data_IF_791291557750
#
_entry.id   IF_791291557750
#
_cell.length_a   1.000
_cell.length_b   1.000
_cell.length_c   1.000
_cell.angle_alpha   90.00
_cell.angle_beta   90.00
_cell.angle_gamma   90.00
#
_symmetry.space_group_name_H-M   'P 1'
#
loop_
_entity.id
_entity.type
_entity.pdbx_description
1 polymer ?
#
# COMPACT_ATOMS: atom_id res chain seq x y z
N UNK A 1 -13.36 -1.27 6.73
CA UNK A 1 -11.73 -1.08 5.74
C UNK A 1 -12.26 -2.70 5.74
N UNK A 2 -11.76 -3.09 4.50
CA UNK A 2 -11.19 -4.33 4.07
C UNK A 2 -9.90 -4.55 4.97
N UNK A 3 -10.54 -5.90 5.50
CA UNK A 3 -9.04 -6.14 6.85
C UNK A 3 -7.95 -6.35 6.04
N UNK A 4 -6.78 -5.39 6.58
CA UNK A 4 -5.58 -5.76 6.28
C UNK A 4 -5.35 -7.22 6.63
N UNK A 5 -4.83 -7.99 5.95
CA UNK A 5 -4.58 -9.03 6.03
C UNK A 5 -2.75 -9.42 6.18
N UNK A 6 -1.70 -9.67 6.91
CA UNK A 6 -0.20 -9.81 7.07
C UNK A 6 -0.57 -11.38 6.56
N UNK A 7 -0.43 -11.10 5.01
CA UNK A 7 0.16 -12.54 4.76
C UNK A 7 1.66 -13.53 4.93
N UNK A 8 1.13 -14.84 5.45
CA UNK A 8 2.59 -15.68 5.63
C UNK A 8 3.07 -15.91 4.12
N UNK A 9 4.25 -16.14 4.42
CA UNK A 9 5.27 -16.51 3.15
C UNK A 9 5.27 -17.02 1.81
N UNK A 10 4.30 -18.28 2.92
CA UNK A 10 3.33 -19.16 1.73
C UNK A 10 2.07 -18.68 1.04
N UNK A 11 1.97 -17.79 1.35
CA UNK A 11 0.69 -16.93 0.85
C UNK A 11 0.98 -16.03 -0.14
N UNK A 12 2.27 -15.84 0.13
CA UNK A 12 2.92 -14.64 -0.88
C UNK A 12 3.14 -15.51 -2.18
N UNK A 13 3.20 -16.69 -1.85
CA UNK A 13 3.45 -17.01 -3.38
C UNK A 13 2.50 -17.68 -4.07
N UNK A 14 1.06 -17.69 -3.66
CA UNK A 14 -0.17 -17.24 -4.48
C UNK A 14 -0.79 -15.80 -4.76
N UNK A 15 0.00 -14.94 -4.48
CA UNK A 15 -0.05 -13.48 -4.63
C UNK A 15 0.15 -13.26 -6.23
N UNK A 16 -0.69 -13.40 -6.93
CA UNK A 16 -0.33 -12.72 -8.33
C UNK A 16 -0.19 -11.28 -8.46
N UNK A 17 1.16 -11.25 -8.58
CA UNK A 17 1.78 -9.60 -8.68
C UNK A 17 1.34 -9.25 -9.73
N UNK A 18 0.68 -8.10 -10.11
CA UNK A 18 0.62 -6.70 -11.20
C UNK A 18 2.09 -6.57 -11.56
N UNK A 19 2.44 -5.80 -12.93
CA UNK A 19 3.25 -4.81 -13.07
C UNK A 19 2.92 -3.44 -12.65
N UNK A 20 3.07 -2.96 -11.97
CA UNK A 20 2.80 -1.54 -11.94
C UNK A 20 3.99 -0.54 -12.81
N UNK A 21 3.16 0.17 -13.12
CA UNK A 21 3.55 1.28 -14.12
C UNK A 21 4.23 2.67 -13.24
N UNK A 22 3.79 2.80 -12.31
CA UNK A 22 4.48 4.01 -11.13
C UNK A 22 4.30 3.64 -10.27
N UNK A 23 5.02 3.67 -9.16
CA UNK A 23 5.57 3.65 -7.91
C UNK A 23 5.57 4.78 -6.65
N UNK A 24 4.15 5.20 -6.18
CA UNK A 24 4.73 6.32 -5.39
C UNK A 24 5.31 6.05 -3.98
N UNK A 25 6.75 6.58 -3.87
CA UNK A 25 7.10 6.04 -2.34
C UNK A 25 6.28 6.95 -1.14
N UNK A 26 6.48 7.08 -0.15
CA UNK A 26 6.19 7.35 0.75
C UNK A 26 6.94 7.05 2.06
N UNK A 27 7.29 7.84 3.42
CA UNK A 27 8.03 7.99 4.23
C UNK A 27 6.38 8.10 5.48
N UNK A 28 6.31 7.03 6.00
CA UNK A 28 5.38 7.07 7.74
C UNK A 28 6.32 8.01 8.13
N UNK A 29 5.09 8.52 9.20
CA UNK A 29 5.63 9.12 10.14
C UNK A 29 6.95 8.93 11.28
N UNK A 30 6.44 7.69 11.64
CA UNK A 30 7.75 7.16 12.27
C UNK A 30 8.97 6.92 11.23
N UNK A 31 9.12 7.35 10.57
CA UNK A 31 10.02 6.92 9.59
C UNK A 31 10.43 5.65 8.70
N UNK A 32 9.23 5.08 8.54
CA UNK A 32 8.88 4.02 7.60
C UNK A 32 8.88 3.70 6.16
N UNK A 33 9.45 3.85 5.36
CA UNK A 33 9.35 3.82 4.00
C UNK A 33 8.69 2.41 3.23
N UNK A 34 7.88 3.23 2.57
CA UNK A 34 6.56 2.06 1.77
C UNK A 34 6.27 2.45 0.29
N UNK A 35 6.56 1.69 -0.58
CA UNK A 35 5.78 2.10 -2.00
C UNK A 35 4.12 1.49 -2.22
N UNK A 36 3.64 2.49 -3.25
CA UNK A 36 2.28 2.34 -3.30
C UNK A 36 1.98 2.76 -4.48
N UNK A 37 1.18 1.54 -5.31
CA UNK A 37 0.99 1.34 -6.78
C UNK A 37 0.31 2.22 -7.07
N UNK A 38 0.90 3.36 -8.09
CA UNK A 38 -0.47 4.47 -8.68
C UNK A 38 -1.34 3.92 -9.46
N UNK A 39 -1.36 2.96 -10.06
CA UNK A 39 -2.43 2.01 -11.38
C UNK A 39 -3.44 2.12 -10.15
N UNK A 40 -3.50 1.50 -8.77
CA UNK A 40 -4.13 0.98 -8.12
C UNK A 40 -5.71 2.45 -7.67
N UNK A 41 -4.96 4.10 -7.97
CA UNK A 41 -5.29 4.51 -7.38
C UNK A 41 -6.02 5.93 -8.63
N UNK A 42 -5.88 5.19 -10.22
CA UNK A 42 -5.88 6.25 -11.01
C UNK A 42 -6.82 6.65 -10.91
N UNK A 43 -6.64 8.16 -10.64
CA UNK A 43 -7.96 9.43 -10.48
C UNK A 43 -9.11 9.25 -9.17
N UNK A 44 -8.46 8.43 -8.27
CA UNK A 44 -9.08 8.70 -7.27
C UNK A 44 -7.97 8.84 -5.97
N UNK A 45 -7.09 10.60 -5.86
CA UNK A 45 -6.46 10.73 -5.34
C UNK A 45 -7.30 11.01 -3.66
N UNK A 46 -8.15 10.85 -3.59
CA UNK A 46 -8.89 10.94 -1.84
C UNK A 46 -8.89 9.19 -1.61
N UNK A 47 -8.70 8.40 -2.48
CA UNK A 47 -8.60 7.23 -1.61
C UNK A 47 -7.21 7.15 -1.27
N UNK A 48 -5.82 7.95 -1.94
CA UNK A 48 -4.85 7.66 -2.31
C UNK A 48 -4.26 8.34 -0.65
N UNK A 49 -4.90 9.80 -0.51
CA UNK A 49 -4.63 10.20 0.77
C UNK A 49 -5.18 9.29 2.07
N UNK A 50 -6.40 8.58 1.78
CA UNK A 50 -7.55 8.09 2.83
C UNK A 50 -5.97 7.11 2.97
N UNK A 51 -5.54 6.41 2.18
CA UNK A 51 -4.52 4.66 2.26
C UNK A 51 -3.74 5.39 2.77
N UNK A 52 -2.81 6.15 2.73
CA UNK A 52 -1.88 7.14 3.03
C UNK A 52 -1.86 6.97 5.03
N UNK A 53 -2.69 7.95 4.95
CA UNK A 53 -3.42 8.11 6.30
C UNK A 53 -3.48 6.88 7.13
N UNK A 54 -4.15 6.02 6.63
CA UNK A 54 -4.71 5.08 7.51
C UNK A 54 -3.17 3.58 7.37
N UNK A 55 -2.28 3.62 6.36
CA UNK A 55 -1.24 2.78 6.55
C UNK A 55 0.04 3.44 7.78
N UNK A 56 0.09 4.97 7.69
CA UNK A 56 0.65 5.56 8.71
C UNK A 56 0.46 4.93 10.13
N UNK A 57 -0.99 4.49 10.78
CA UNK A 57 -1.31 4.22 11.83
C UNK A 57 -1.18 3.22 12.30
N UNK A 58 -0.56 2.32 10.92
CA UNK A 58 -0.93 0.73 11.08
C UNK A 58 1.22 0.78 10.83
N UNK A 59 1.89 1.62 10.37
CA UNK A 59 3.33 1.68 10.53
C UNK A 59 3.74 1.88 12.23
N UNK A 60 3.06 2.33 12.75
CA UNK A 60 3.75 3.94 13.32
C UNK A 60 3.16 3.97 14.84
#
# INVERSE_FOLDING_TARGET
MEKLKRLSRNELKGVIGGVCSSWINVTASCGASYGLCADNYKNDFEKLNKTVKELDKIKC
#
